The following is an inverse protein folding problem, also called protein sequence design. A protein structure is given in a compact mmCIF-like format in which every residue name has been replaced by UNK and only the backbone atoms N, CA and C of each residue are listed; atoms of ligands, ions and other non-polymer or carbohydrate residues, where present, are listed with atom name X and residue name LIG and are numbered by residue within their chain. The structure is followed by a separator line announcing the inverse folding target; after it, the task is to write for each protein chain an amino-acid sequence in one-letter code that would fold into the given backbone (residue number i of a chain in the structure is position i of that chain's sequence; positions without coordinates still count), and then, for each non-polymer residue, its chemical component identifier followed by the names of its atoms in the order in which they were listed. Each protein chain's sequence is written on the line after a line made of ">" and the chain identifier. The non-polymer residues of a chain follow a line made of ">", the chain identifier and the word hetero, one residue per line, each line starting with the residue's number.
data_IF_949852879219
#
_entry.id   IF_949852879219
#
_cell.length_a   1.000
_cell.length_b   1.000
_cell.length_c   1.000
_cell.angle_alpha   90.00
_cell.angle_beta   90.00
_cell.angle_gamma   90.00
#
_symmetry.space_group_name_H-M   'P 1'
#
loop_
_entity.id
_entity.type
_entity.pdbx_description
1 polymer ?
#
# COMPACT_ATOMS: atom_id res chain seq x y z
N UNK A 1 3.03 -13.73 3.86
CA UNK A 1 2.97 -12.23 4.27
C UNK A 1 5.21 -11.47 4.01
N UNK A 2 4.71 -10.33 3.56
CA UNK A 2 5.79 -9.50 2.78
C UNK A 2 5.92 -8.51 4.27
N UNK A 3 6.82 -8.35 4.87
CA UNK A 3 6.90 -7.31 5.81
C UNK A 3 8.05 -6.80 5.62
N UNK A 4 8.26 -5.49 5.71
CA UNK A 4 9.29 -4.71 5.87
C UNK A 4 10.35 -5.04 6.77
N UNK A 5 10.97 -4.80 7.24
CA UNK A 5 11.41 -4.85 8.65
C UNK A 5 12.26 -3.66 8.43
N UNK A 6 12.61 -3.12 9.72
CA UNK A 6 13.45 -1.99 10.59
C UNK A 6 13.95 -1.85 11.41
N UNK A 7 15.29 -1.59 11.35
CA UNK A 7 15.95 -1.90 12.25
C UNK A 7 15.31 -1.35 14.00
N UNK A 8 15.54 -2.60 15.24
CA UNK A 8 15.08 -1.94 16.43
C UNK A 8 15.44 -0.33 16.89
N UNK A 9 16.77 0.18 16.69
CA UNK A 9 17.01 1.21 16.75
C UNK A 9 16.01 2.25 16.37
N UNK A 10 15.82 2.41 15.26
CA UNK A 10 14.54 3.34 14.37
C UNK A 10 13.34 3.18 15.04
N UNK A 11 12.72 1.66 15.12
CA UNK A 11 11.32 1.62 15.68
C UNK A 11 11.81 2.44 16.87
N UNK A 12 12.68 1.84 18.11
CA UNK A 12 12.75 2.78 19.34
C UNK A 12 12.42 4.37 19.08
N UNK A 13 13.49 4.81 18.64
CA UNK A 13 13.48 6.55 18.28
C UNK A 13 11.79 6.86 17.19
N UNK A 14 11.24 6.07 16.58
CA UNK A 14 10.27 6.42 16.60
C UNK A 14 9.17 6.41 17.54
N UNK A 15 8.97 5.34 18.61
CA UNK A 15 8.31 5.55 19.50
C UNK A 15 8.45 6.41 20.21
N UNK A 16 9.49 7.24 20.55
CA UNK A 16 10.18 8.10 21.42
C UNK A 16 10.13 9.54 21.32
N UNK A 17 9.72 9.52 19.77
CA UNK A 17 9.79 10.95 19.20
C UNK A 17 8.16 11.19 18.83
N UNK A 18 7.42 10.34 18.53
CA UNK A 18 5.85 10.47 17.65
C UNK A 18 4.68 10.77 18.73
N UNK A 19 5.69 9.57 19.78
CA UNK A 19 4.60 9.54 21.05
C UNK A 19 3.01 8.45 20.83
N UNK A 20 2.04 8.30 21.20
CA UNK A 20 1.27 7.65 21.24
C UNK A 20 0.37 7.98 20.02
N UNK A 21 -0.30 7.27 19.00
CA UNK A 21 -1.11 8.28 18.10
C UNK A 21 -2.51 8.51 18.96
N UNK A 22 -2.75 10.15 18.75
CA UNK A 22 -4.00 9.97 19.05
C UNK A 22 -5.42 9.80 18.52
N UNK A 23 -6.30 9.96 19.75
CA UNK A 23 -7.57 9.19 19.05
C UNK A 23 -7.99 9.67 17.94
N UNK A 24 -8.04 10.99 17.82
CA UNK A 24 -8.85 11.74 16.61
C UNK A 24 -8.22 11.75 15.57
N UNK A 25 -6.67 10.95 15.34
CA UNK A 25 -6.29 10.82 14.06
C UNK A 25 -6.11 9.05 13.85
N UNK A 26 -6.50 8.42 14.56
CA UNK A 26 -7.00 6.67 14.75
C UNK A 26 -7.69 6.37 13.22
N UNK A 27 -9.05 6.36 13.25
CA UNK A 27 -9.68 6.27 12.17
C UNK A 27 -8.67 6.82 10.87
N UNK A 28 -8.27 8.04 10.33
CA UNK A 28 -7.32 8.30 9.02
C UNK A 28 -6.36 7.69 9.05
N UNK A 29 -5.43 6.90 9.96
CA UNK A 29 -4.43 6.44 10.31
C UNK A 29 -4.99 4.73 9.76
N UNK A 30 -6.21 4.36 10.57
CA UNK A 30 -5.90 2.84 10.20
C UNK A 30 -6.56 3.07 8.22
N UNK A 31 -7.31 4.08 8.21
CA UNK A 31 -7.41 3.90 6.59
C UNK A 31 -6.40 3.86 5.71
N UNK A 32 -5.35 4.87 6.23
CA UNK A 32 -3.91 4.36 5.74
C UNK A 32 -3.26 3.70 5.59
N UNK A 33 -3.41 2.86 6.29
CA UNK A 33 -2.71 2.02 6.80
C UNK A 33 -3.35 0.50 6.02
N UNK A 34 -4.80 0.80 6.04
CA UNK A 34 -5.04 -0.59 4.74
C UNK A 34 -5.00 -0.30 3.48
N UNK A 35 -5.12 1.22 2.97
CA UNK A 35 -4.41 1.08 1.65
C UNK A 35 -3.42 0.87 1.34
N UNK A 36 -2.09 1.61 2.25
CA UNK A 36 -0.23 1.85 1.70
C UNK A 36 0.35 0.45 2.05
N UNK A 37 -0.42 -0.38 3.72
CA UNK A 37 0.31 -0.86 4.18
C UNK A 37 0.21 -2.36 3.27
N UNK A 38 -0.55 -2.39 2.04
CA UNK A 38 -0.76 -3.83 1.33
C UNK A 38 0.08 -4.05 0.96
N UNK A 39 0.78 -5.07 0.65
CA UNK A 39 1.49 -5.66 -0.46
C UNK A 39 1.34 -5.41 -1.79
N UNK A 40 -0.09 -5.05 -2.62
CA UNK A 40 -0.79 -4.52 -3.29
C UNK A 40 0.41 -3.22 -3.23
N UNK A 41 -0.36 -2.32 -2.33
CA UNK A 41 0.44 -0.54 -3.00
C UNK A 41 1.75 -0.62 -2.80
N UNK A 42 2.82 -1.83 -1.84
CA UNK A 42 4.02 -1.84 -2.16
C UNK A 42 4.37 -2.38 -3.68
N UNK A 43 4.18 -2.99 -4.27
CA UNK A 43 4.25 -3.51 -5.30
C UNK A 43 3.91 -2.13 -6.14
N UNK A 44 2.69 -1.65 -6.48
CA UNK A 44 2.16 -0.65 -7.28
C UNK A 44 3.63 0.62 -7.59
N UNK A 45 3.88 0.80 -6.36
CA UNK A 45 4.85 1.83 -6.12
C UNK A 45 6.42 1.43 -7.15
N UNK A 46 6.74 -0.17 -7.32
CA UNK A 46 7.79 -0.31 -8.31
C UNK A 46 7.71 -0.04 -9.92
N UNK A 47 8.35 0.69 -10.24
CA UNK A 47 9.12 0.50 -11.94
C UNK A 47 8.31 -0.80 -12.18
N UNK A 48 8.16 -0.62 -13.94
CA UNK A 48 7.87 -1.27 -14.76
C UNK A 48 9.05 -2.59 -14.53
N UNK A 49 10.70 -2.00 -14.67
CA UNK A 49 11.78 -3.24 -14.96
C UNK A 49 12.01 -3.70 -13.30
N UNK A 50 11.55 -3.11 -11.86
CA UNK A 50 11.53 -3.42 -10.41
C UNK A 50 10.33 -4.69 -10.42
N UNK A 51 9.22 -4.20 -10.53
CA UNK A 51 7.88 -5.50 -10.44
C UNK A 51 8.39 -6.27 -11.62
N UNK A 52 9.04 -6.60 -12.71
CA UNK A 52 9.27 -7.55 -13.19
C UNK A 52 10.15 -8.78 -12.70
N UNK A 53 10.99 -8.05 -12.39
CA UNK A 53 12.00 -9.14 -11.25
C UNK A 53 11.87 -9.64 -9.89
N UNK A 54 10.63 -9.16 -9.07
CA UNK A 54 9.88 -9.25 -7.84
C UNK A 54 8.62 -9.97 -8.09
N UNK A 55 7.67 -10.09 -9.46
CA UNK A 55 6.80 -10.83 -9.44
C UNK A 55 6.97 -11.89 -10.29
N UNK A 56 6.99 -12.93 -10.60
CA UNK A 56 6.35 -14.05 -11.14
C UNK A 56 4.91 -13.96 -11.60
N UNK A 57 4.74 -13.33 -12.86
CA UNK A 57 3.49 -13.71 -13.79
C UNK A 57 3.39 -15.06 -13.74
N UNK A 58 1.93 -15.41 -13.72
CA UNK A 58 1.57 -16.50 -14.61
C UNK A 58 1.43 -16.57 -16.16
N UNK A 59 1.31 -17.46 -17.14
CA UNK A 59 1.11 -16.69 -17.97
C UNK A 59 -0.34 -16.59 -18.21
N UNK A 60 -0.80 -15.42 -19.16
CA UNK A 60 -2.10 -15.02 -19.44
C UNK A 60 -2.32 -13.86 -18.20
N UNK A 61 -1.55 -13.81 -17.11
CA UNK A 61 -1.53 -12.40 -16.02
C UNK A 61 -0.91 -11.82 -16.09
N UNK A 62 -0.96 -10.08 -16.07
CA UNK A 62 -0.74 -9.14 -16.17
C UNK A 62 -0.61 -8.50 -15.02
N UNK A 63 0.09 -8.46 -14.57
CA UNK A 63 0.30 -7.80 -12.62
C UNK A 63 0.26 -6.32 -12.61
N UNK A 64 0.86 -5.82 -14.01
CA UNK A 64 0.79 -4.21 -14.06
C UNK A 64 -0.53 -3.53 -14.16
N UNK A 65 -1.37 -4.00 -15.15
CA UNK A 65 -2.36 -3.54 -15.25
C UNK A 65 -3.66 -4.39 -14.05
N UNK A 66 -3.36 -5.25 -13.57
CA UNK A 66 -4.21 -5.93 -12.23
C UNK A 66 -3.86 -4.59 -11.26
N UNK A 67 -2.43 -4.07 -10.78
CA UNK A 67 -2.07 -2.90 -10.25
C UNK A 67 -2.64 -1.69 -10.31
N UNK A 68 -2.83 -1.52 -11.31
CA UNK A 68 -3.22 -0.09 -12.53
C UNK A 68 -4.41 0.42 -11.17
N UNK A 69 -5.53 -0.10 -10.78
CA UNK A 69 -6.30 0.56 -9.97
C UNK A 69 -5.67 1.45 -8.72
N UNK A 70 -4.64 0.46 -8.32
CA UNK A 70 -3.75 0.81 -6.69
C UNK A 70 -3.03 1.67 -6.81
N UNK A 71 -2.63 2.08 -8.26
CA UNK A 71 -1.78 3.16 -8.76
C UNK A 71 -2.31 4.18 -8.60
N UNK A 72 -3.85 4.21 -9.12
CA UNK A 72 -4.46 5.43 -9.52
C UNK A 72 -5.07 6.42 -8.56
N UNK A 73 -5.17 5.60 -7.61
CA UNK A 73 -5.46 6.11 -6.68
C UNK A 73 -4.58 7.21 -5.14
N UNK A 74 -3.21 6.84 -6.00
CA UNK A 74 -2.22 7.19 -5.55
C UNK A 74 -2.26 9.01 -5.28
N UNK A 75 -1.72 9.49 -4.44
CA UNK A 75 -1.80 11.12 -4.45
C UNK A 75 -0.50 11.71 -5.59
N UNK A 76 0.28 10.77 -5.88
CA UNK A 76 1.20 11.47 -6.65
C UNK A 76 1.52 10.70 -8.41
N UNK A 77 0.23 10.08 -8.22
CA UNK A 77 -0.56 10.32 -9.40
C UNK A 77 -1.98 10.92 -9.84
N UNK A 78 -2.18 11.87 -8.81
CA UNK A 78 -3.92 12.93 -9.03
C UNK A 78 -4.97 11.98 -8.42
N UNK A 79 -4.16 10.89 -7.74
CA UNK A 79 -5.59 10.12 -7.10
C UNK A 79 -6.10 10.90 -5.91
N UNK A 80 -7.05 10.48 -5.08
CA UNK A 80 -7.78 11.09 -3.80
C UNK A 80 -6.72 10.34 -2.57
N UNK A 81 -6.38 9.30 -2.65
CA UNK A 81 -5.49 9.55 -1.72
C UNK A 81 -6.10 8.04 -0.71
N UNK A 82 -6.92 8.80 0.43
CA UNK A 82 -7.12 8.26 1.52
C UNK A 82 -8.88 8.61 2.03
N UNK A 83 -9.33 7.96 0.59
CA UNK A 83 -11.11 8.51 0.90
C UNK A 83 -11.80 7.01 0.95
N UNK A 84 -12.67 7.32 1.67
CA UNK A 84 -13.90 6.00 1.94
C UNK A 84 -14.53 5.43 0.92
N UNK A 85 -14.56 5.66 -0.33
CA UNK A 85 -14.92 5.61 -1.57
C UNK A 85 -14.12 4.68 -2.03
N UNK A 86 -12.64 5.26 -2.04
CA UNK A 86 -11.40 4.31 -2.61
C UNK A 86 -11.17 3.54 -1.65
N UNK A 87 -11.64 3.33 -0.48
CA UNK A 87 -11.27 1.93 0.25
C UNK A 87 -12.00 0.89 -0.01
N UNK A 88 -13.25 1.41 -0.26
CA UNK A 88 -14.56 0.48 -0.44
C UNK A 88 -14.14 -0.29 -2.11
N UNK A 89 -13.52 0.63 -2.79
CA UNK A 89 -13.17 0.03 -4.05
C UNK A 89 -11.79 -0.72 -4.03
N UNK A 90 -11.18 -0.72 -3.47
CA UNK A 90 -10.02 -1.14 -3.68
C UNK A 90 -9.69 -2.67 -2.40
N UNK A 91 -11.21 -2.86 -1.56
CA UNK A 91 -11.55 -3.71 -0.74
C UNK A 91 -12.23 -4.69 -1.58
N UNK A 92 -13.20 -4.27 -3.16
CA UNK A 92 -13.82 -4.88 -3.62
C UNK A 92 -12.74 -5.19 -5.10
N UNK A 93 -11.25 -5.51 -5.35
CA UNK A 93 -10.70 -5.62 -5.84
C UNK A 93 -10.61 -7.37 -5.91
N UNK A 94 -11.39 -8.19 -6.57
CA UNK A 94 -10.99 -9.41 -6.50
C UNK A 94 -9.63 -9.35 -7.74
N UNK A 95 -8.63 -9.60 -7.05
CA UNK A 95 -7.22 -10.06 -7.77
C UNK A 95 -7.56 -11.47 -7.89
N UNK A 96 -8.20 -12.29 -8.97
CA UNK A 96 -8.25 -13.66 -9.24
C UNK A 96 -6.77 -13.99 -9.98
N UNK A 97 -6.23 -14.55 -8.65
CA UNK A 97 -5.59 -15.10 -9.21
C UNK A 97 -5.32 -16.71 -9.13
#
# INVERSE_FOLDING_TARGET
>A
MLALQCAPSVLESLHRTLGPLPASEQEPYEACSEIYGTSRMLLAVLPPELLGRVVRSYPGSNMENALEPVRAVRPCNGGDGCDAEVIRQLRSLNFGL
#
